data_IF_859036735609
#
_entry.id   IF_859036735609
#
_cell.length_a   1.000
_cell.length_b   1.000
_cell.length_c   1.000
_cell.angle_alpha   90.00
_cell.angle_beta   90.00
_cell.angle_gamma   90.00
#
_symmetry.space_group_name_H-M   'P 1'
#
loop_
_entity.id
_entity.type
_entity.pdbx_description
1 polymer ?
#
# COMPACT_ATOMS: atom_id res chain seq x y z
N UNK A 1 10.03 0.79 -8.44
CA UNK A 1 9.33 1.81 -9.71
C UNK A 1 8.44 0.85 -10.22
N UNK A 2 7.23 0.66 -9.79
CA UNK A 2 6.17 -0.28 -10.30
C UNK A 2 5.38 -0.08 -11.82
N UNK A 3 6.62 -0.56 -12.64
CA UNK A 3 5.96 -0.02 -14.07
C UNK A 3 4.98 -1.59 -14.08
N UNK A 4 3.59 -1.17 -13.06
CA UNK A 4 2.36 -1.97 -13.68
C UNK A 4 2.07 -1.85 -14.74
N UNK A 5 1.52 -3.00 -15.41
CA UNK A 5 0.73 -2.99 -16.83
C UNK A 5 -0.70 -2.87 -16.12
N UNK A 6 -1.70 -2.06 -16.88
CA UNK A 6 -2.87 -1.97 -16.30
C UNK A 6 -3.83 -3.21 -17.69
N UNK A 7 -4.86 -3.72 -16.65
CA UNK A 7 -5.11 -5.08 -17.14
C UNK A 7 -6.83 -4.29 -16.83
N UNK A 8 -7.41 -4.73 -18.13
CA UNK A 8 -9.41 -4.36 -18.17
C UNK A 8 -9.16 -5.65 -18.97
N UNK A 9 -10.10 -6.48 -17.75
CA UNK A 9 -11.20 -7.45 -18.00
C UNK A 9 -12.39 -7.32 -18.19
N UNK A 10 -12.81 -7.93 -19.73
CA UNK A 10 -13.86 -7.69 -20.04
C UNK A 10 -15.32 -9.51 -20.20
N UNK A 11 -16.28 -9.25 -20.05
CA UNK A 11 -17.14 -10.28 -20.08
C UNK A 11 -16.91 -11.32 -20.71
N UNK A 12 -16.32 -10.95 -21.89
CA UNK A 12 -16.25 -11.82 -22.58
C UNK A 12 -15.30 -11.56 -23.99
N UNK A 13 -14.71 -12.54 -24.63
CA UNK A 13 -13.29 -12.30 -25.64
C UNK A 13 -13.79 -11.35 -26.78
N UNK A 14 -12.17 -10.00 -26.68
CA UNK A 14 -12.50 -9.37 -27.48
C UNK A 14 -11.64 -9.21 -28.68
N UNK A 15 -11.76 -8.16 -29.40
CA UNK A 15 -10.97 -8.02 -30.98
C UNK A 15 -10.30 -6.53 -31.15
N UNK A 16 -9.29 -6.13 -31.62
CA UNK A 16 -9.15 -4.66 -31.82
C UNK A 16 -10.48 -4.13 -32.79
N UNK A 17 -11.10 -2.85 -32.41
CA UNK A 17 -12.23 -2.55 -33.00
C UNK A 17 -11.42 -1.16 -33.87
N UNK A 18 -12.11 -0.52 -34.62
CA UNK A 18 -12.05 0.88 -35.73
C UNK A 18 -11.00 1.71 -35.17
N UNK A 19 -11.43 2.00 -33.96
CA UNK A 19 -10.66 3.15 -32.90
C UNK A 19 -9.75 2.24 -31.83
N UNK A 20 -8.96 1.12 -32.25
CA UNK A 20 -8.31 0.50 -31.37
C UNK A 20 -7.18 1.84 -30.67
N UNK A 21 -6.44 2.09 -31.92
CA UNK A 21 -5.68 3.07 -31.96
C UNK A 21 -5.50 4.16 -31.15
N UNK A 22 -7.02 4.57 -30.87
CA UNK A 22 -7.09 5.71 -30.18
C UNK A 22 -7.53 5.77 -28.60
N UNK A 23 -7.65 3.98 -27.96
CA UNK A 23 -7.02 3.89 -26.52
C UNK A 23 -6.09 4.91 -26.15
N UNK A 24 -5.98 5.16 -25.03
CA UNK A 24 -5.61 6.32 -24.51
C UNK A 24 -5.15 6.55 -22.92
N UNK A 25 -4.19 6.43 -22.09
CA UNK A 25 -4.41 6.60 -20.84
C UNK A 25 -3.56 8.71 -20.95
N UNK A 26 -4.16 9.50 -20.23
CA UNK A 26 -3.75 10.78 -19.80
C UNK A 26 -3.53 11.12 -18.76
N UNK A 27 -2.37 12.35 -18.15
CA UNK A 27 -2.39 12.92 -17.03
C UNK A 27 -3.50 13.59 -16.83
N UNK A 28 -3.51 14.70 -15.38
CA UNK A 28 -4.36 15.38 -14.82
C UNK A 28 -4.87 16.76 -16.29
N UNK A 29 -3.16 17.12 -16.82
CA UNK A 29 -3.51 17.87 -17.55
C UNK A 29 -4.03 17.66 -19.52
N UNK A 30 -4.29 16.52 -19.42
CA UNK A 30 -4.30 15.76 -20.27
C UNK A 30 -3.43 15.34 -21.61
N UNK A 31 -2.55 15.24 -21.01
CA UNK A 31 -1.23 14.85 -22.23
C UNK A 31 -1.18 13.39 -21.89
N UNK A 32 -0.85 13.22 -23.01
CA UNK A 32 -1.52 11.36 -23.18
C UNK A 32 0.40 10.51 -22.76
N UNK A 33 0.10 9.57 -22.18
CA UNK A 33 1.26 8.69 -21.64
C UNK A 33 1.49 7.90 -22.77
N UNK A 34 2.93 8.40 -23.61
CA UNK A 34 3.49 7.84 -24.56
C UNK A 34 5.05 7.27 -24.23
N UNK A 35 5.78 5.93 -24.49
CA UNK A 35 4.85 5.18 -25.45
C UNK A 35 4.08 4.14 -24.82
N UNK A 36 2.40 3.66 -25.14
CA UNK A 36 2.09 2.59 -24.34
C UNK A 36 1.74 1.87 -25.62
N UNK A 37 1.99 0.17 -24.99
CA UNK A 37 1.52 -0.44 -25.99
C UNK A 37 0.42 -0.94 -25.36
N UNK A 38 -0.51 -1.92 -26.08
CA UNK A 38 -1.87 -2.42 -26.16
C UNK A 38 -1.93 -3.72 -26.35
N UNK A 39 -1.84 -5.02 -25.67
CA UNK A 39 -2.06 -6.06 -26.00
C UNK A 39 -3.46 -6.89 -25.80
N UNK A 40 -4.43 -7.14 -26.62
CA UNK A 40 -5.82 -7.86 -26.33
C UNK A 40 -4.95 -9.52 -26.09
N UNK A 41 -5.55 -9.85 -25.01
CA UNK A 41 -5.31 -11.62 -24.98
C UNK A 41 -6.64 -12.48 -24.75
N UNK A 42 -7.46 -13.25 -25.46
CA UNK A 42 -8.47 -13.71 -25.04
C UNK A 42 -9.81 -12.41 -24.24
N UNK A 43 -10.18 -12.08 -23.18
CA UNK A 43 -10.68 -11.08 -22.73
C UNK A 43 -10.64 -10.15 -22.44
N UNK A 44 -9.13 -10.01 -22.22
CA UNK A 44 -8.04 -8.72 -21.31
C UNK A 44 -7.63 -8.46 -22.12
N UNK A 45 -7.53 -6.53 -22.03
CA UNK A 45 -6.79 -5.74 -22.93
C UNK A 45 -5.80 -5.18 -21.68
N UNK A 46 -4.49 -5.39 -21.98
CA UNK A 46 -3.67 -5.10 -21.29
C UNK A 46 -2.90 -3.54 -22.34
N UNK A 47 -2.54 -2.85 -21.17
CA UNK A 47 -2.12 -1.23 -21.26
C UNK A 47 -0.58 -1.42 -20.56
N UNK A 48 0.36 -1.47 -21.55
CA UNK A 48 1.94 -0.97 -20.86
C UNK A 48 2.69 -0.14 -21.19
N UNK A 49 2.64 1.19 -19.91
CA UNK A 49 3.73 2.06 -20.55
C UNK A 49 4.71 1.39 -20.59
N UNK A 50 5.83 2.30 -21.45
CA UNK A 50 6.75 1.65 -21.46
C UNK A 50 7.75 3.49 -20.82
N UNK A 51 8.55 2.75 -19.48
CA UNK A 51 8.39 3.91 -18.57
C UNK A 51 7.91 4.52 -17.50
N UNK A 52 7.49 5.15 -16.47
CA UNK A 52 7.00 5.24 -15.67
C UNK A 52 6.00 6.07 -15.54
N UNK A 53 4.98 6.11 -14.18
CA UNK A 53 4.25 7.12 -14.38
C UNK A 53 4.73 7.79 -13.23
N UNK A 54 3.92 9.20 -13.15
CA UNK A 54 4.63 10.13 -12.11
C UNK A 54 3.49 10.21 -10.61
N UNK A 55 4.51 10.18 -9.61
CA UNK A 55 3.99 9.77 -8.33
C UNK A 55 3.08 10.88 -8.14
N UNK A 56 1.72 10.69 -6.96
CA UNK A 56 0.82 11.34 -6.79
C UNK A 56 -0.31 11.78 -8.02
N UNK A 57 -0.13 11.52 -9.38
CA UNK A 57 -1.31 11.81 -10.27
C UNK A 57 -2.19 10.82 -10.35
N UNK A 58 -3.30 11.19 -10.67
CA UNK A 58 -4.54 10.74 -11.37
C UNK A 58 -4.75 10.90 -12.43
N UNK A 59 -4.13 9.62 -12.98
CA UNK A 59 -4.55 9.10 -14.65
C UNK A 59 -6.13 8.88 -15.27
N UNK A 60 -6.10 9.08 -16.52
CA UNK A 60 -7.51 8.25 -16.66
C UNK A 60 -7.24 7.53 -18.20
N UNK A 61 -7.77 6.54 -17.69
CA UNK A 61 -7.63 5.49 -19.44
C UNK A 61 -9.01 5.67 -19.70
N UNK A 62 -8.69 6.16 -21.33
CA UNK A 62 -10.14 6.12 -22.42
C UNK A 62 -9.94 5.36 -23.25
N UNK A 63 -11.10 3.93 -23.28
CA UNK A 63 -11.30 3.55 -24.44
C UNK A 63 -12.86 4.13 -25.53
N UNK A 64 -12.27 4.59 -26.44
CA UNK A 64 -13.62 5.49 -27.45
C UNK A 64 -14.24 4.21 -27.66
N UNK A 65 -15.82 4.82 -28.12
CA UNK A 65 -16.42 4.45 -28.91
C UNK A 65 -16.12 3.28 -30.14
N UNK A 66 -16.27 2.16 -30.14
CA UNK A 66 -15.64 1.60 -31.28
C UNK A 66 -13.81 0.94 -30.92
N UNK A 67 -13.27 0.93 -30.22
CA UNK A 67 -12.20 0.78 -29.76
C UNK A 67 -11.97 -0.80 -29.59
N UNK A 68 -12.98 -1.22 -29.34
CA UNK A 68 -12.88 -2.86 -28.63
C UNK A 68 -14.20 -3.45 -29.52
N UNK A 69 -14.08 -4.90 -30.13
CA UNK A 69 -15.48 -5.29 -30.14
C UNK A 69 -14.89 -7.16 -30.02
N UNK A 70 -16.48 -7.30 -29.31
CA UNK A 70 -16.51 -8.89 -29.01
C UNK A 70 -16.39 -9.80 -30.76
N UNK A 71 -16.63 -11.03 -30.29
CA UNK A 71 -16.12 -12.02 -31.94
C UNK A 71 -17.63 -11.66 -32.48
N UNK A 72 -18.84 -11.65 -32.15
CA UNK A 72 -19.61 -11.00 -32.79
C UNK A 72 -20.04 -9.70 -33.40
N UNK A 73 -18.94 -9.10 -33.44
CA UNK A 73 -19.37 -7.64 -33.96
C UNK A 73 -19.83 -6.37 -33.00
N UNK A 74 -20.10 -6.68 -31.92
CA UNK A 74 -20.27 -5.47 -30.95
C UNK A 74 -19.58 -4.90 -30.79
N UNK A 75 -20.12 -2.99 -30.73
CA UNK A 75 -18.80 -2.30 -30.11
C UNK A 75 -18.75 -2.14 -28.56
N UNK A 76 -18.20 -1.84 -27.80
CA UNK A 76 -17.96 -0.98 -26.65
C UNK A 76 -18.26 0.39 -26.92
N UNK A 77 -18.96 1.11 -26.26
CA UNK A 77 -19.71 2.36 -25.56
C UNK A 77 -18.30 3.35 -25.11
N UNK A 78 -18.04 4.32 -25.05
CA UNK A 78 -16.99 4.98 -24.77
C UNK A 78 -16.78 4.46 -22.98
N UNK A 79 -15.72 4.06 -22.87
CA UNK A 79 -15.24 3.46 -21.46
C UNK A 79 -14.41 4.81 -20.51
N UNK A 80 -14.36 4.51 -19.54
CA UNK A 80 -13.44 5.76 -18.81
C UNK A 80 -13.32 5.25 -17.01
N UNK A 81 -11.60 5.18 -16.91
CA UNK A 81 -11.62 4.55 -15.67
C UNK A 81 -10.37 5.65 -15.16
N UNK A 82 -9.86 5.91 -13.86
CA UNK A 82 -9.08 6.37 -13.48
C UNK A 82 -8.39 5.75 -12.10
N UNK A 83 -7.03 6.10 -12.24
CA UNK A 83 -6.17 5.34 -11.24
C UNK A 83 -5.14 6.59 -10.79
N UNK A 84 -4.93 5.94 -9.65
CA UNK A 84 -3.85 7.55 -9.15
C UNK A 84 -2.71 6.71 -8.37
N UNK A 85 -1.58 6.94 -8.88
CA UNK A 85 -0.22 6.38 -8.79
C UNK A 85 0.18 6.94 -7.32
N UNK A 86 0.30 6.02 -6.58
CA UNK A 86 0.93 6.10 -5.15
C UNK A 86 2.30 5.18 -4.56
N UNK A 87 3.09 5.91 -4.66
CA UNK A 87 4.70 5.25 -3.86
C UNK A 87 5.06 5.61 -2.82
N UNK A 88 4.37 6.42 -2.03
CA UNK A 88 4.89 7.08 -1.07
C UNK A 88 4.58 6.39 -0.20
N UNK A 89 5.55 5.85 0.78
CA UNK A 89 5.70 4.92 1.85
C UNK A 89 5.16 5.26 3.35
N UNK A 90 4.22 4.87 4.02
CA UNK A 90 3.69 5.28 5.64
C UNK A 90 4.66 5.42 5.82
N UNK A 91 4.83 6.18 6.91
CA UNK A 91 6.17 7.21 7.32
C UNK A 91 5.31 6.98 9.14
N UNK A 92 6.13 7.00 10.54
CA UNK A 92 5.57 7.19 11.57
C UNK A 92 6.03 7.90 11.63
N UNK A 93 4.68 9.23 12.32
CA UNK A 93 5.15 10.69 13.03
C UNK A 93 4.99 10.76 14.68
N UNK A 94 4.56 9.81 15.48
CA UNK A 94 4.80 9.59 16.70
C UNK A 94 4.74 8.33 17.10
N UNK A 95 5.10 7.95 18.51
CA UNK A 95 5.19 6.75 18.80
C UNK A 95 4.54 7.08 20.35
N UNK A 96 3.97 6.13 21.29
CA UNK A 96 3.66 6.48 22.61
C UNK A 96 3.77 5.10 23.41
N UNK A 97 4.80 4.64 24.39
CA UNK A 97 5.70 5.64 25.03
C UNK A 97 6.32 6.22 24.42
N UNK A 98 6.76 7.42 23.68
CA UNK A 98 7.98 8.10 23.17
C UNK A 98 9.69 7.12 23.26
N UNK A 99 10.15 7.36 22.24
CA UNK A 99 11.03 6.40 22.24
C UNK A 99 12.64 6.72 22.77
N UNK A 100 13.23 6.05 23.57
CA UNK A 100 13.63 6.20 24.81
C UNK A 100 12.98 6.65 26.18
N UNK A 101 11.75 6.42 26.09
CA UNK A 101 10.83 6.78 27.84
C UNK A 101 11.60 6.04 28.40
N UNK A 102 11.75 6.26 29.98
CA UNK A 102 11.88 5.64 30.91
C UNK A 102 10.84 6.11 31.88
N UNK A 103 10.85 5.18 32.44
CA UNK A 103 9.83 4.88 34.16
C UNK A 103 8.36 4.89 33.51
N UNK A 104 8.26 3.56 32.30
CA UNK A 104 6.91 3.75 31.80
C UNK A 104 6.11 2.57 32.20
N UNK A 105 5.02 2.61 32.28
CA UNK A 105 4.47 1.60 33.33
C UNK A 105 4.43 0.31 32.57
N UNK A 106 4.30 -0.60 33.69
CA UNK A 106 4.66 -1.88 32.89
C UNK A 106 3.46 -2.70 32.17
N UNK A 107 2.38 -2.16 32.39
CA UNK A 107 1.13 -2.43 31.21
C UNK A 107 0.32 -1.45 30.39
N UNK A 108 1.85 -0.42 29.86
CA UNK A 108 1.32 0.70 29.03
C UNK A 108 1.38 0.13 27.63
N UNK A 109 0.48 -0.17 27.11
CA UNK A 109 0.01 -0.16 25.88
C UNK A 109 1.10 0.56 24.88
N UNK A 110 1.20 0.10 23.85
CA UNK A 110 2.33 1.33 22.87
C UNK A 110 1.31 1.25 21.67
N UNK A 111 1.39 2.86 21.22
CA UNK A 111 0.80 3.01 20.06
C UNK A 111 1.88 3.89 18.98
N UNK A 112 1.60 3.66 17.71
CA UNK A 112 2.52 3.85 17.08
C UNK A 112 1.83 4.80 15.54
N UNK A 113 1.69 5.98 15.36
CA UNK A 113 0.89 6.80 14.96
C UNK A 113 1.96 7.05 13.61
N UNK A 114 0.79 6.84 12.31
CA UNK A 114 1.72 7.18 10.77
C UNK A 114 1.03 8.41 10.27
N UNK A 115 1.89 8.59 9.33
CA UNK A 115 1.35 9.83 8.74
C UNK A 115 -0.06 10.11 7.65
N UNK A 116 -0.07 8.72 7.43
CA UNK A 116 -1.39 8.10 6.41
C UNK A 116 -2.23 7.01 7.27
N UNK A 117 -3.26 6.59 6.37
CA UNK A 117 -3.67 4.85 6.80
C UNK A 117 -3.29 3.96 6.46
N UNK A 118 -2.77 2.83 7.30
CA UNK A 118 -2.05 1.26 7.03
C UNK A 118 -3.25 0.70 7.39
N UNK A 119 -2.67 -0.33 7.04
CA UNK A 119 -3.45 -1.76 6.97
C UNK A 119 -2.47 -3.20 7.21
N UNK A 120 -2.87 -3.82 7.64
CA UNK A 120 -2.02 -5.25 7.89
C UNK A 120 -1.20 -5.66 6.72
N UNK A 121 0.45 -6.10 6.43
CA UNK A 121 0.36 -6.96 5.72
C UNK A 121 0.20 -8.43 5.74
N UNK A 122 0.54 -9.14 4.67
CA UNK A 122 0.51 -10.62 4.97
C UNK A 122 1.53 -11.30 6.39
N UNK A 123 2.75 -10.44 5.88
CA UNK A 123 3.95 -10.79 7.49
C UNK A 123 3.17 -10.16 8.82
N UNK A 124 3.09 -9.10 8.81
CA UNK A 124 2.15 -8.06 10.05
C UNK A 124 2.88 -8.81 11.35
N UNK A 125 4.42 -8.32 10.23
CA UNK A 125 5.72 -8.71 11.64
C UNK A 125 6.48 -7.72 12.27
N UNK A 126 5.53 -8.01 13.40
CA UNK A 126 5.77 -6.65 14.69
C UNK A 126 6.44 -7.61 15.91
N UNK A 127 7.48 -7.30 16.86
CA UNK A 127 7.75 -7.38 17.94
C UNK A 127 8.25 -6.76 18.83
N UNK A 128 8.16 -7.35 19.93
CA UNK A 128 8.60 -6.79 21.35
C UNK A 128 9.78 -7.50 22.22
N UNK A 129 11.22 -6.66 22.23
CA UNK A 129 11.83 -7.54 22.66
C UNK A 129 12.45 -6.96 23.69
N UNK A 130 12.75 -7.75 25.11
CA UNK A 130 13.06 -7.26 25.77
C UNK A 130 14.74 -7.00 26.14
N UNK A 131 15.72 -6.48 26.91
CA UNK A 131 17.06 -6.43 26.47
C UNK A 131 17.86 -7.60 26.89
N UNK A 132 17.41 -8.66 27.47
CA UNK A 132 17.95 -10.39 27.33
C UNK A 132 17.99 -10.75 26.14
N UNK A 133 17.19 -10.26 25.35
CA UNK A 133 16.59 -11.30 24.05
C UNK A 133 15.17 -11.90 23.93
N UNK A 134 14.73 -11.73 25.17
CA UNK A 134 13.63 -12.38 25.35
C UNK A 134 12.30 -11.83 24.89
N UNK A 135 11.22 -12.51 23.68
CA UNK A 135 10.44 -11.89 22.89
C UNK A 135 8.98 -11.66 23.72
N UNK A 136 8.60 -11.17 23.74
CA UNK A 136 6.82 -10.78 24.33
C UNK A 136 5.94 -11.19 23.86
N UNK A 137 5.09 -11.83 23.86
CA UNK A 137 3.69 -12.06 23.36
C UNK A 137 3.04 -10.58 23.57
N UNK A 138 2.33 -10.39 21.93
CA UNK A 138 1.84 -9.42 21.64
C UNK A 138 0.50 -9.40 21.08
N UNK A 139 -0.32 -8.69 21.44
CA UNK A 139 -1.26 -8.42 20.50
C UNK A 139 -1.56 -7.18 19.65
N UNK A 140 -2.02 -6.79 18.49
CA UNK A 140 -1.71 -5.93 17.75
C UNK A 140 -3.27 -5.85 16.52
N UNK A 141 -3.36 -4.24 16.79
CA UNK A 141 -4.85 -3.76 15.97
C UNK A 141 -4.28 -2.39 16.00
N UNK A 142 -5.06 -2.13 14.42
CA UNK A 142 -4.88 -0.72 13.32
C UNK A 142 -6.26 0.00 13.73
N UNK A 143 -6.47 0.73 13.78
CA UNK A 143 -7.40 2.30 13.49
C UNK A 143 -6.89 3.14 13.12
N UNK A 144 -7.28 3.45 11.26
CA UNK A 144 -7.08 4.22 10.65
C UNK A 144 -5.10 4.09 10.32
N UNK A 145 -4.85 5.39 10.96
CA UNK A 145 -3.25 5.73 11.26
C UNK A 145 -2.26 5.29 12.29
N UNK A 146 -3.12 5.12 13.36
CA UNK A 146 -2.60 4.05 14.61
C UNK A 146 -2.78 2.58 14.61
N UNK A 147 -1.41 1.76 14.71
CA UNK A 147 -0.89 0.65 15.19
C UNK A 147 -0.86 0.65 16.43
N UNK A 148 -1.72 -0.22 17.59
CA UNK A 148 -1.92 -0.30 18.53
C UNK A 148 -1.05 -1.93 19.02
N UNK A 149 -0.18 -1.41 19.83
CA UNK A 149 0.31 -2.92 20.29
C UNK A 149 0.26 -2.82 22.34
N UNK A 150 -0.76 -4.21 22.32
CA UNK A 150 -0.98 -4.58 23.61
C UNK A 150 -0.20 -5.87 24.02
N UNK A 151 0.17 -6.23 25.17
CA UNK A 151 0.65 -7.28 26.25
C UNK A 151 -0.11 -7.66 27.34
N UNK A 152 -0.50 -8.69 27.02
CA UNK A 152 -1.20 -9.52 28.75
C UNK A 152 -0.42 -9.55 29.91
N UNK A 153 0.97 -9.96 29.35
CA UNK A 153 1.66 -10.05 30.67
C UNK A 153 2.24 -8.95 31.47
N UNK A 154 2.35 -8.93 32.22
CA UNK A 154 3.01 -7.69 32.78
C UNK A 154 4.54 -7.67 32.62
N UNK A 155 4.90 -6.54 32.30
CA UNK A 155 6.44 -6.04 31.71
C UNK A 155 7.12 -6.42 33.05
N UNK A 156 8.14 -6.52 32.59
CA UNK A 156 9.30 -6.93 33.84
C UNK A 156 9.79 -5.45 34.15
N UNK A 157 10.30 -5.22 35.36
CA UNK A 157 10.74 -3.91 36.23
C UNK A 157 12.11 -3.46 35.57
N UNK A 158 12.22 -2.30 35.68
CA UNK A 158 13.60 -1.58 34.84
C UNK A 158 13.92 -2.38 33.75
N UNK A 159 13.52 -2.71 32.98
CA UNK A 159 13.53 -3.59 31.57
C UNK A 159 13.61 -2.21 31.07
N UNK A 160 14.37 -2.40 29.41
CA UNK A 160 14.71 -1.84 28.58
C UNK A 160 13.77 -2.87 26.95
N UNK A 161 12.92 -2.35 26.49
CA UNK A 161 12.38 -3.12 25.38
C UNK A 161 12.49 -2.28 24.39
N UNK A 162 12.56 -3.27 23.36
CA UNK A 162 12.70 -2.57 22.06
C UNK A 162 11.56 -3.10 21.10
N UNK A 163 10.52 -2.23 20.56
CA UNK A 163 9.47 -2.34 19.47
C UNK A 163 10.25 -2.12 18.16
N UNK A 164 10.20 -3.41 17.57
CA UNK A 164 10.63 -3.60 15.96
C UNK A 164 9.43 -3.84 15.05
N UNK A 165 9.26 -3.23 14.54
CA UNK A 165 8.55 -3.02 12.93
C UNK A 165 9.40 -3.36 11.73
N UNK A 166 9.09 -4.48 11.45
CA UNK A 166 9.61 -4.97 10.09
C UNK A 166 9.21 -4.61 8.74
N UNK A 167 10.33 -4.29 7.63
CA UNK A 167 9.70 -3.81 6.39
C UNK A 167 9.01 -4.81 6.09
N UNK A 168 7.54 -3.77 5.48
CA UNK A 168 6.27 -4.17 5.30
C UNK A 168 5.72 -5.16 6.25
N UNK A 169 5.69 -4.95 7.35
CA UNK A 169 4.65 -5.00 8.47
C UNK A 169 3.30 -4.58 8.24
N UNK A 170 3.33 -3.15 7.97
CA UNK A 170 2.12 -2.76 7.76
C UNK A 170 2.43 -1.55 5.94
N UNK A 171 1.41 -1.49 5.97
CA UNK A 171 1.26 -0.65 4.15
C UNK A 171 0.11 -0.16 4.17
N UNK A 172 0.16 1.36 3.54
CA UNK A 172 -0.73 1.91 2.83
C UNK A 172 -1.95 1.26 2.28
N UNK A 173 -2.81 1.85 1.80
CA UNK A 173 -3.86 1.36 1.02
C UNK A 173 -3.09 1.20 -0.07
N UNK A 174 -2.34 1.50 -1.20
CA UNK A 174 -2.26 1.38 -1.96
C UNK A 174 -1.36 0.02 -2.57
N UNK A 175 -0.78 -0.01 -1.15
CA UNK A 175 0.10 -1.53 -0.97
C UNK A 175 1.89 -1.07 -0.79
N UNK A 176 1.68 0.24 -0.58
CA UNK A 176 3.43 0.90 -0.24
C UNK A 176 3.60 0.65 1.01
N UNK A 177 4.78 -0.52 1.28
CA UNK A 177 5.41 -1.07 2.70
C UNK A 177 5.98 0.23 3.85
N UNK A 178 5.49 -0.11 4.68
CA UNK A 178 6.65 0.63 5.99
C UNK A 178 8.08 0.09 6.09
N UNK A 179 9.04 1.22 6.14
CA UNK A 179 10.34 0.33 6.33
C UNK A 179 10.89 0.31 8.28
N UNK A 180 11.40 -0.77 7.57
CA UNK A 180 11.98 -1.03 9.28
C UNK A 180 12.33 -0.37 9.69
N UNK A 181 11.88 -0.16 11.57
CA UNK A 181 11.87 0.73 12.17
C UNK A 181 12.29 0.41 14.16
N UNK A 182 12.66 0.69 14.88
CA UNK A 182 13.30 0.18 15.54
C UNK A 182 13.22 1.23 17.33
N UNK A 183 11.67 1.15 18.05
CA UNK A 183 11.78 2.09 18.91
C UNK A 183 11.98 1.54 20.20
N UNK A 184 12.78 2.21 21.47
CA UNK A 184 13.13 1.69 22.58
C UNK A 184 12.39 2.19 23.90
N UNK A 185 11.99 1.34 24.73
CA UNK A 185 12.00 2.35 26.44
C UNK A 185 12.23 1.19 27.56
N UNK A 186 12.15 2.00 28.31
CA UNK A 186 12.25 1.18 29.55
C UNK A 186 11.51 1.49 30.84
N UNK A 187 11.19 0.31 31.30
CA UNK A 187 9.49 0.39 32.67
C UNK A 187 10.38 0.62 33.58
N UNK A 188 9.19 1.03 34.05
CA UNK A 188 9.35 1.81 35.83
C UNK A 188 9.48 0.47 36.57
N UNK A 189 10.15 0.64 38.12
CA UNK A 189 10.22 -0.20 39.15
C UNK A 189 8.42 -0.70 39.44
N UNK A 190 7.65 0.13 39.26
CA UNK A 190 6.16 -0.42 40.21
C UNK A 190 4.89 -0.16 38.77
#
# INVERSE_FOLDING_TARGET
MANKALIITFSEAIKAGSAFSSIKVTNPDGVRVNPLYKVINGKTLTLTRNGNYINGLTYTITLPTGSITDTAGNTINTYTSKFKIDTTKPTITSINPTNTATKVARNKAIKVTFNENIKASSSYWVELVASNGSKVSIKKSISGKVLTITHTARLAANTKYSLIIHTGAVTDATGNPVAARTFTFTTGRT
#
